data_IF_149846957174
#
_entry.id   IF_149846957174
#
_cell.length_a   1.000
_cell.length_b   1.000
_cell.length_c   1.000
_cell.angle_alpha   90.00
_cell.angle_beta   90.00
_cell.angle_gamma   90.00
#
_symmetry.space_group_name_H-M   'P 1'
#
loop_
_entity.id
_entity.type
_entity.pdbx_description
1 polymer ?
#
# COMPACT_ATOMS: atom_id res chain seq x y z
N UNK A 1 13.33 -10.13 -21.91
CA UNK A 1 12.30 -8.89 -21.14
C UNK A 1 12.70 -9.55 -19.46
N UNK A 2 12.86 -8.18 -18.83
CA UNK A 2 13.11 -8.68 -17.11
C UNK A 2 12.03 -8.49 -16.93
N UNK A 3 10.87 -9.31 -16.24
CA UNK A 3 9.91 -9.19 -15.37
C UNK A 3 10.03 -8.75 -13.91
N UNK A 4 8.82 -7.77 -13.83
CA UNK A 4 9.18 -7.03 -12.70
C UNK A 4 8.53 -7.43 -12.04
N UNK A 5 8.55 -7.57 -10.60
CA UNK A 5 7.41 -7.99 -9.47
C UNK A 5 6.74 -6.74 -8.76
N UNK A 6 5.12 -6.57 -8.85
CA UNK A 6 4.74 -5.84 -8.66
C UNK A 6 4.62 -6.07 -6.63
N UNK A 7 5.05 -4.89 -6.08
CA UNK A 7 3.71 -4.71 -4.81
C UNK A 7 2.92 -4.14 -4.25
N UNK A 8 2.24 -4.04 -3.92
CA UNK A 8 1.76 -2.93 -3.15
C UNK A 8 1.48 -2.27 -1.86
N UNK A 9 1.61 -1.58 -1.48
CA UNK A 9 1.87 -1.11 0.12
C UNK A 9 1.34 -0.31 0.58
N UNK A 10 0.36 -0.70 1.44
CA UNK A 10 -0.62 0.41 2.34
C UNK A 10 0.28 0.82 3.02
N UNK A 11 0.27 2.06 3.04
CA UNK A 11 0.93 3.56 4.33
C UNK A 11 2.24 3.69 3.56
N UNK A 12 2.14 3.87 2.00
CA UNK A 12 3.54 4.00 1.37
C UNK A 12 4.08 5.65 2.07
N UNK A 13 3.24 6.79 2.24
CA UNK A 13 3.61 8.29 2.98
C UNK A 13 3.62 7.81 3.96
N UNK A 14 3.72 6.99 5.61
CA UNK A 14 4.14 7.33 6.60
C UNK A 14 5.53 6.73 6.84
N UNK A 15 5.91 6.83 8.03
CA UNK A 15 7.67 6.66 8.20
C UNK A 15 7.75 5.24 7.74
N UNK A 16 7.53 4.33 8.15
CA UNK A 16 8.18 2.28 7.87
C UNK A 16 7.28 2.34 6.59
N UNK A 17 6.38 2.49 6.27
CA UNK A 17 6.09 2.51 5.18
C UNK A 17 6.70 3.43 3.93
N UNK A 18 6.99 4.58 3.81
CA UNK A 18 7.97 5.39 3.25
C UNK A 18 9.34 4.67 2.67
N UNK A 19 10.25 3.93 3.72
CA UNK A 19 11.38 3.71 4.19
C UNK A 19 11.46 2.57 3.27
N UNK A 20 10.19 1.17 3.29
CA UNK A 20 10.18 0.34 2.66
C UNK A 20 9.92 0.55 1.35
N UNK A 21 9.43 1.33 0.72
CA UNK A 21 8.71 1.76 -0.40
C UNK A 21 9.97 2.20 -1.27
N UNK A 22 10.82 3.21 -0.79
CA UNK A 22 12.06 3.84 -1.15
C UNK A 22 12.88 2.71 -1.04
N UNK A 23 13.46 1.32 -0.44
CA UNK A 23 14.43 0.59 -0.99
C UNK A 23 13.59 -0.91 -1.58
N UNK A 24 11.95 -0.77 -1.74
CA UNK A 24 11.55 -1.68 -2.72
C UNK A 24 11.82 -0.96 -4.23
N UNK A 25 11.40 -0.02 -4.41
CA UNK A 25 12.13 0.99 -5.54
C UNK A 25 13.33 0.70 -6.22
N UNK A 26 13.90 1.35 -5.27
CA UNK A 26 15.64 0.90 -5.44
C UNK A 26 16.11 -0.31 -5.84
N UNK A 27 15.45 -1.74 -5.56
CA UNK A 27 15.32 -3.42 -5.87
C UNK A 27 14.93 -3.42 -6.86
N UNK A 28 14.27 -2.34 -7.64
CA UNK A 28 13.83 -2.46 -9.42
C UNK A 28 12.32 -3.33 -9.19
N UNK A 29 11.54 -2.88 -7.97
CA UNK A 29 10.45 -3.83 -8.17
C UNK A 29 9.58 -2.47 -8.49
N UNK A 30 8.11 -2.70 -8.75
CA UNK A 30 7.30 -1.65 -9.20
C UNK A 30 6.33 -1.72 -8.07
N UNK A 31 6.25 -0.40 -7.58
CA UNK A 31 5.14 -0.19 -6.47
C UNK A 31 3.96 0.37 -6.36
N UNK A 32 3.10 -0.17 -5.98
CA UNK A 32 1.65 0.63 -6.16
C UNK A 32 1.17 0.47 -4.96
N UNK A 33 0.39 1.90 -4.68
CA UNK A 33 -0.04 1.98 -3.29
C UNK A 33 -1.69 2.92 -3.67
N UNK A 34 -2.21 2.82 -2.42
CA UNK A 34 -3.95 3.43 -2.10
C UNK A 34 -3.34 4.58 -1.48
N UNK A 35 -4.03 6.04 -1.76
CA UNK A 35 -4.35 6.99 -1.11
C UNK A 35 -5.43 7.96 -1.54
N UNK A 36 -6.21 8.52 -0.36
CA UNK A 36 -6.91 9.11 -0.84
C UNK A 36 -7.18 10.31 -1.87
N UNK A 37 -5.73 10.92 -1.66
CA UNK A 37 -5.33 12.24 -2.79
C UNK A 37 -4.25 11.93 -3.18
N UNK A 38 -4.18 10.69 -4.28
CA UNK A 38 -3.01 10.55 -5.19
C UNK A 38 -2.13 11.66 -5.55
N UNK A 39 -3.30 12.90 -6.42
CA UNK A 39 -2.08 14.26 -6.32
C UNK A 39 -1.41 14.34 -5.31
N UNK A 40 -1.70 14.85 -3.90
CA UNK A 40 -0.89 15.16 -2.84
C UNK A 40 -0.12 14.34 -2.51
N UNK A 41 -0.13 13.16 -2.39
CA UNK A 41 0.78 11.84 -2.28
C UNK A 41 2.02 11.78 -2.81
N UNK A 42 1.73 12.28 -4.24
CA UNK A 42 2.42 12.53 -5.77
C UNK A 42 3.55 13.93 -5.24
N UNK A 43 2.83 14.64 -4.54
CA UNK A 43 3.91 16.10 -4.33
C UNK A 43 4.81 16.02 -3.20
N UNK A 44 3.61 15.28 -2.24
CA UNK A 44 4.57 15.41 -0.79
C UNK A 44 6.14 14.11 -0.92
N UNK A 45 5.97 13.39 -1.38
CA UNK A 45 6.68 12.65 -1.71
C UNK A 45 7.74 12.38 -3.27
N UNK A 46 8.11 13.54 -3.19
CA UNK A 46 9.09 13.68 -4.95
C UNK A 46 10.01 12.16 -4.52
N UNK A 47 10.57 11.75 -3.76
CA UNK A 47 11.40 10.31 -3.90
C UNK A 47 10.83 9.12 -4.00
N UNK A 48 9.45 9.16 -4.46
CA UNK A 48 8.62 7.79 -4.43
C UNK A 48 7.60 8.41 -5.81
N UNK A 49 8.08 9.60 -6.60
CA UNK A 49 7.86 9.50 -7.80
C UNK A 49 7.22 8.34 -8.88
N UNK A 50 8.46 7.39 -9.11
CA UNK A 50 7.80 6.26 -9.55
C UNK A 50 6.70 5.26 -8.69
N UNK A 51 6.07 5.65 -7.87
CA UNK A 51 4.78 4.89 -7.53
C UNK A 51 3.60 4.86 -8.11
N UNK A 52 2.94 4.13 -8.28
CA UNK A 52 1.35 4.02 -8.89
C UNK A 52 0.75 4.38 -7.69
N UNK A 53 0.27 5.25 -7.65
CA UNK A 53 -0.65 6.29 -6.67
C UNK A 53 -2.02 5.58 -7.24
N UNK A 54 -2.97 4.89 -6.59
CA UNK A 54 -4.08 4.58 -6.47
C UNK A 54 -5.37 5.36 -5.41
N UNK A 55 -6.52 5.79 -5.79
CA UNK A 55 -7.39 6.50 -5.36
C UNK A 55 -8.18 5.64 -4.54
N UNK A 56 -8.42 5.63 -3.58
CA UNK A 56 -9.01 5.05 -1.85
C UNK A 56 -8.44 5.23 -0.69
N UNK A 57 -9.60 4.23 -0.57
CA UNK A 57 -9.34 3.92 1.33
C UNK A 57 -9.27 2.90 1.71
N UNK A 58 -8.22 3.19 2.90
CA UNK A 58 -7.51 1.36 3.34
C UNK A 58 -8.76 1.44 4.12
N UNK A 59 -9.80 1.81 4.79
CA UNK A 59 -10.73 1.52 5.26
C UNK A 59 -12.18 0.97 4.34
N UNK A 60 -12.04 0.98 3.42
CA UNK A 60 -12.84 0.52 2.32
C UNK A 60 -12.17 -1.15 1.72
N UNK A 61 -12.67 -2.11 1.77
CA UNK A 61 -12.56 -3.04 1.63
C UNK A 61 -12.13 -3.73 -0.04
N UNK A 62 -13.40 -2.89 -0.72
CA UNK A 62 -13.18 -2.81 -2.15
C UNK A 62 -12.44 -1.98 -2.61
N UNK A 63 -11.95 -0.83 -1.74
CA UNK A 63 -10.76 -0.16 -2.91
C UNK A 63 -9.29 -1.05 -2.31
N UNK A 64 -9.17 -1.45 -1.36
CA UNK A 64 -8.08 -2.03 -1.09
C UNK A 64 -7.74 -3.48 -2.14
N UNK A 65 -9.18 -4.14 -2.05
CA UNK A 65 -8.89 -5.50 -2.94
C UNK A 65 -8.63 -4.94 -4.39
N UNK A 66 -9.25 -4.06 -4.94
CA UNK A 66 -9.45 -3.50 -6.92
C UNK A 66 -8.31 -2.87 -6.57
N UNK A 67 -6.71 -2.16 -5.61
CA UNK A 67 -5.66 -1.80 -5.64
C UNK A 67 -4.43 -2.87 -5.81
N UNK A 68 -5.19 -3.99 -5.15
CA UNK A 68 -3.82 -4.95 -5.17
C UNK A 68 -4.28 -6.03 -5.79
N UNK A 69 -4.77 -5.81 -7.23
CA UNK A 69 -5.11 -6.70 -7.90
C UNK A 69 -4.05 -6.64 -8.91
N UNK A 70 -3.68 -7.98 -8.88
CA UNK A 70 -2.12 -8.10 -10.10
C UNK A 70 -1.07 -8.00 -9.00
N UNK A 71 -0.89 -7.80 -7.84
CA UNK A 71 0.27 -7.65 -7.45
C UNK A 71 1.07 -8.74 -6.35
N UNK A 72 2.12 -9.03 -6.76
CA UNK A 72 2.84 -10.32 -6.23
C UNK A 72 2.74 -10.24 -4.57
N UNK A 73 3.10 -9.47 -3.80
CA UNK A 73 2.76 -8.77 -2.76
C UNK A 73 2.62 -7.95 -2.36
N UNK A 74 1.63 -7.70 -0.61
CA UNK A 74 1.27 -6.91 -0.08
C UNK A 74 1.81 -6.26 1.01
N UNK A 75 2.36 -5.10 0.96
CA UNK A 75 2.79 -5.09 2.45
C UNK A 75 1.77 -3.95 3.37
N UNK A 76 2.02 -4.61 4.25
CA UNK A 76 0.76 -3.61 5.29
C UNK A 76 1.52 -2.77 6.34
N UNK A 77 1.69 -1.67 5.73
CA UNK A 77 2.57 -0.75 6.74
C UNK A 77 1.11 0.62 7.46
N UNK A 78 0.38 0.48 7.56
CA UNK A 78 -1.06 1.62 8.11
C UNK A 78 -0.60 1.04 9.43
N UNK A 79 -0.52 2.35 10.25
CA UNK A 79 -0.91 2.23 11.50
C UNK A 79 -1.90 3.70 11.79
N UNK A 80 -2.94 3.35 12.71
CA UNK A 80 -3.66 4.44 12.89
C UNK A 80 -3.20 5.61 13.77
N UNK A 81 -3.08 7.06 13.00
CA UNK A 81 -2.62 7.98 13.89
C UNK A 81 -2.95 8.12 15.59
N UNK A 82 -1.76 8.69 16.30
CA UNK A 82 -2.25 8.63 17.77
C UNK A 82 -2.63 7.25 18.56
N UNK A 83 -2.13 6.28 17.96
CA UNK A 83 -2.92 4.90 18.39
C UNK A 83 -4.78 5.12 19.04
N UNK A 84 -5.24 6.63 18.88
CA UNK A 84 -6.50 6.33 19.46
C UNK A 84 -7.54 5.56 18.20
N UNK A 85 -8.43 4.63 19.18
CA UNK A 85 -9.25 3.95 18.49
C UNK A 85 -8.40 2.81 17.50
N UNK A 86 -7.53 2.47 18.45
CA UNK A 86 -6.46 1.27 17.48
C UNK A 86 -7.43 -0.18 16.80
N UNK A 87 -8.22 -0.53 17.99
CA UNK A 87 -9.39 -1.83 17.03
C UNK A 87 -10.22 -1.18 16.20
N UNK A 88 -10.85 0.20 16.35
CA UNK A 88 -12.26 0.35 15.01
C UNK A 88 -10.96 0.88 13.99
N UNK A 89 -9.78 1.17 13.85
CA UNK A 89 -8.68 1.44 12.33
C UNK A 89 -7.99 0.54 12.12
N UNK A 90 -7.22 -0.05 12.78
CA UNK A 90 -6.20 -0.95 12.69
C UNK A 90 -6.76 -1.96 12.08
N UNK A 91 -7.84 -2.99 12.93
CA UNK A 91 -8.36 -3.90 12.31
C UNK A 91 -9.03 -3.94 11.32
N UNK A 92 -9.56 -3.34 10.83
CA UNK A 92 -10.37 -3.37 9.40
C UNK A 92 -9.54 -2.99 8.46
N UNK A 93 -8.81 -2.27 8.62
CA UNK A 93 -7.54 -1.80 7.55
C UNK A 93 -6.24 -3.23 7.57
N UNK A 94 -5.89 -4.00 8.53
CA UNK A 94 -5.58 -5.54 8.18
C UNK A 94 -6.82 -6.12 7.66
N UNK A 95 -7.89 -6.46 8.10
CA UNK A 95 -9.03 -7.11 7.25
C UNK A 95 -9.08 -6.58 5.83
N UNK A 96 -8.65 -5.96 5.54
CA UNK A 96 -9.01 -5.43 4.07
C UNK A 96 -7.68 -6.27 3.65
N UNK A 97 -6.60 -5.63 4.10
CA UNK A 97 -5.42 -6.17 3.73
C UNK A 97 -5.03 -7.76 3.48
N UNK A 98 -5.66 -8.61 4.62
CA UNK A 98 -5.83 -9.97 4.30
C UNK A 98 -6.85 -10.16 2.77
N UNK A 99 -7.77 -9.97 3.39
CA UNK A 99 -9.29 -9.78 1.58
C UNK A 99 -8.54 -9.67 0.55
N UNK A 100 -7.61 -8.77 0.49
CA UNK A 100 -6.58 -8.38 -1.01
C UNK A 100 -6.15 -9.29 -1.16
N UNK A 101 -5.18 -10.19 -0.38
CA UNK A 101 -4.10 -10.87 -0.39
C UNK A 101 -5.03 -12.18 -0.27
N UNK A 102 -6.13 -12.97 -0.09
CA UNK A 102 -6.98 -13.62 -0.58
C UNK A 102 -7.41 -13.74 -2.11
N UNK A 103 -7.57 -12.42 -2.46
CA UNK A 103 -8.11 -12.16 -3.98
C UNK A 103 -7.36 -12.40 -4.64
N UNK A 104 -6.08 -11.45 -4.41
CA UNK A 104 -4.89 -11.64 -5.53
C UNK A 104 -4.11 -12.64 -5.46
N UNK A 105 -3.83 -13.37 -4.52
CA UNK A 105 -3.25 -14.54 -4.87
C UNK A 105 -1.70 -13.82 -3.98
N UNK A 106 -1.69 -12.83 -2.98
CA UNK A 106 -0.32 -12.21 -3.12
C UNK A 106 0.21 -12.41 -1.82
N UNK A 107 1.46 -12.59 -1.35
CA UNK A 107 1.71 -12.82 -0.18
C UNK A 107 1.83 -11.65 0.78
N UNK A 108 1.06 -11.75 1.90
CA UNK A 108 0.84 -10.46 2.66
C UNK A 108 2.01 -10.41 3.80
N UNK A 109 2.68 -8.86 3.85
CA UNK A 109 3.63 -9.10 4.64
C UNK A 109 3.60 -7.89 5.78
#
# INVERSE_FOLDING_TARGET
MTYKRTVFVLGATGGIGGEVTLALLQGGWRVRSLHRQPGRAAQRAHQLADVQWVAGDAMRREDVVAAAEGADVIVHGVNPPGYHNWRGLALPMLENSIAAAKASGARLV
#
